data_IF_291198245704
#
_entry.id   IF_291198245704
#
_cell.length_a   1.000
_cell.length_b   1.000
_cell.length_c   1.000
_cell.angle_alpha   90.00
_cell.angle_beta   90.00
_cell.angle_gamma   90.00
#
_symmetry.space_group_name_H-M   'P 1'
#
loop_
_entity.id
_entity.type
_entity.pdbx_description
1 polymer ?
#
# COMPACT_ATOMS: atom_id res chain seq x y z
N UNK A 1 15.27 9.79 -1.75
CA UNK A 1 15.56 8.65 -2.29
C UNK A 1 15.17 9.38 -3.70
N UNK A 2 16.37 9.68 -4.64
CA UNK A 2 16.32 10.15 -5.90
C UNK A 2 15.63 9.18 -6.80
N UNK A 3 14.73 9.38 -7.36
CA UNK A 3 14.26 7.97 -8.55
C UNK A 3 14.87 7.09 -9.09
N UNK A 4 15.99 7.95 -9.82
CA UNK A 4 17.23 7.20 -10.65
C UNK A 4 18.05 6.24 -10.24
N UNK A 5 18.50 6.60 -8.37
CA UNK A 5 18.98 5.91 -7.51
C UNK A 5 18.06 4.43 -7.12
N UNK A 6 17.65 3.66 -8.45
CA UNK A 6 17.54 2.32 -8.18
C UNK A 6 18.18 1.09 -7.81
N UNK A 7 19.54 1.28 -8.15
CA UNK A 7 20.25 0.48 -7.68
C UNK A 7 20.50 0.59 -6.21
N UNK A 8 20.90 1.18 -5.61
CA UNK A 8 20.78 2.04 -3.89
C UNK A 8 19.61 1.52 -3.46
N UNK A 9 18.43 1.82 -3.95
CA UNK A 9 16.74 1.44 -3.13
C UNK A 9 16.79 0.25 -3.11
N UNK A 10 17.50 -0.86 -3.94
CA UNK A 10 16.72 -2.11 -4.65
C UNK A 10 18.14 -2.71 -3.05
N UNK A 11 19.24 -2.75 -2.93
CA UNK A 11 19.98 -2.88 -2.11
C UNK A 11 19.71 -2.55 -0.90
N UNK A 12 19.20 -1.42 -0.82
CA UNK A 12 18.97 -1.36 0.83
C UNK A 12 17.53 -2.16 1.28
N UNK A 13 16.52 -2.52 0.01
CA UNK A 13 15.53 -3.40 0.65
C UNK A 13 15.81 -4.88 0.39
N UNK A 14 16.88 -5.00 -0.69
CA UNK A 14 17.26 -6.67 -0.93
C UNK A 14 18.28 -7.10 -0.60
N UNK A 15 19.31 -6.38 -0.14
CA UNK A 15 21.01 -6.49 -0.08
C UNK A 15 21.50 -7.08 1.15
N UNK A 16 20.00 -7.60 2.15
CA UNK A 16 20.26 -8.25 3.06
C UNK A 16 19.70 -9.66 3.23
N UNK A 17 18.90 -10.17 1.88
CA UNK A 17 17.96 -11.36 1.50
C UNK A 17 19.16 -12.27 1.61
N UNK A 18 18.44 -13.48 2.52
CA UNK A 18 19.43 -14.50 2.68
C UNK A 18 18.86 -16.02 1.72
N UNK A 19 19.74 -15.83 0.74
CA UNK A 19 19.33 -16.42 -0.77
C UNK A 19 20.19 -17.83 -0.83
N UNK A 20 21.34 -18.17 0.29
CA UNK A 20 21.96 -19.27 0.37
C UNK A 20 23.33 -19.12 -0.07
N UNK A 21 23.69 -18.17 -1.30
CA UNK A 21 24.61 -17.08 -2.06
C UNK A 21 24.91 -16.35 -2.40
N UNK A 22 25.68 -15.45 -1.59
CA UNK A 22 25.75 -13.47 -2.47
C UNK A 22 25.59 -13.19 -3.63
N UNK A 23 26.14 -14.35 -4.32
CA UNK A 23 25.45 -13.73 -5.94
C UNK A 23 24.02 -14.06 -6.26
N UNK A 24 23.27 -14.81 -5.58
CA UNK A 24 22.17 -14.75 -6.14
C UNK A 24 21.16 -13.11 -5.32
N UNK A 25 21.62 -13.12 -4.41
CA UNK A 25 21.28 -11.47 -3.49
C UNK A 25 21.93 -10.52 -4.65
N UNK A 26 23.18 -10.65 -4.79
CA UNK A 26 23.32 -9.59 -6.09
C UNK A 26 22.33 -9.84 -7.16
N UNK A 27 22.93 -10.68 -7.85
CA UNK A 27 21.43 -11.00 -8.55
C UNK A 27 20.34 -10.35 -8.31
N UNK A 28 19.16 -10.70 -7.35
CA UNK A 28 18.16 -10.19 -6.86
C UNK A 28 18.76 -8.37 -6.56
N UNK A 29 18.94 -7.94 -6.06
CA UNK A 29 19.61 -6.35 -6.27
C UNK A 29 19.49 -5.65 -7.51
N UNK A 30 20.09 -6.12 -8.51
CA UNK A 30 20.40 -5.98 -10.21
C UNK A 30 18.96 -6.23 -11.09
N UNK A 31 17.76 -7.19 -10.55
CA UNK A 31 16.34 -7.21 -11.18
C UNK A 31 15.95 -6.31 -10.66
N UNK A 32 16.07 -6.69 -8.91
CA UNK A 32 14.87 -5.26 -8.82
C UNK A 32 15.37 -4.29 -8.74
N UNK A 33 16.34 -3.65 -8.85
CA UNK A 33 16.73 -2.19 -9.80
C UNK A 33 16.38 -1.92 -10.85
N UNK A 34 16.89 -3.00 -11.92
CA UNK A 34 16.12 -3.17 -13.29
C UNK A 34 14.40 -2.49 -13.62
N UNK A 35 13.90 -3.71 -12.83
CA UNK A 35 12.75 -3.35 -12.59
C UNK A 35 11.75 -2.15 -11.80
N UNK A 36 12.81 -1.34 -10.91
CA UNK A 36 12.16 -0.45 -10.44
C UNK A 36 12.88 0.77 -11.35
N UNK A 37 13.58 1.05 -12.20
CA UNK A 37 14.04 1.93 -13.40
C UNK A 37 12.70 1.67 -14.19
N UNK A 38 12.59 0.43 -14.57
CA UNK A 38 11.47 0.12 -16.10
C UNK A 38 10.26 -0.48 -15.31
N UNK A 39 9.62 0.21 -14.20
CA UNK A 39 8.61 0.02 -13.57
C UNK A 39 7.08 -0.92 -14.93
N UNK A 40 6.60 -1.81 -14.81
CA UNK A 40 5.70 -1.94 -15.30
C UNK A 40 6.31 -3.24 -16.85
N UNK A 41 7.40 -3.18 -17.15
CA UNK A 41 8.08 -3.31 -18.20
C UNK A 41 8.59 -4.79 -17.82
N UNK A 42 8.18 -6.02 -18.85
CA UNK A 42 8.87 -7.57 -18.84
C UNK A 42 10.54 -7.33 -18.11
N UNK A 43 11.20 -8.59 -17.74
CA UNK A 43 12.40 -8.61 -17.41
C UNK A 43 13.15 -8.27 -18.83
N UNK A 44 12.71 -8.39 -20.20
CA UNK A 44 13.65 -8.95 -21.18
C UNK A 44 13.87 -7.41 -21.62
N UNK A 45 12.61 -6.54 -21.41
CA UNK A 45 12.46 -5.42 -21.65
C UNK A 45 13.07 -4.40 -20.77
N UNK A 46 13.15 -4.50 -19.08
CA UNK A 46 14.25 -3.90 -18.01
C UNK A 46 15.12 -4.05 -18.30
N UNK A 47 15.77 -5.20 -18.68
CA UNK A 47 17.34 -5.61 -18.96
C UNK A 47 18.16 -4.72 -19.58
N UNK A 48 19.75 -4.86 -19.51
CA UNK A 48 20.37 -3.92 -20.23
C UNK A 48 21.25 -4.90 -20.81
N UNK A 49 21.05 -6.05 -20.98
CA UNK A 49 21.87 -7.08 -21.67
C UNK A 49 21.24 -8.27 -21.72
N UNK A 50 21.34 -9.21 -22.62
CA UNK A 50 21.16 -11.00 -22.71
C UNK A 50 21.81 -11.84 -21.56
N UNK A 51 22.73 -11.31 -20.73
CA UNK A 51 23.28 -12.12 -19.54
C UNK A 51 23.03 -11.44 -18.60
N UNK A 52 21.88 -10.25 -18.41
CA UNK A 52 20.97 -9.64 -17.43
C UNK A 52 19.55 -10.54 -17.50
N UNK A 53 18.96 -10.63 -18.25
CA UNK A 53 18.10 -11.78 -18.91
C UNK A 53 18.32 -12.99 -18.10
N UNK A 54 19.14 -13.56 -18.75
CA UNK A 54 19.56 -15.01 -18.38
C UNK A 54 19.69 -15.07 -16.99
N UNK A 55 20.47 -14.01 -16.14
CA UNK A 55 20.39 -13.84 -15.37
C UNK A 55 19.49 -13.91 -13.65
N UNK A 56 18.35 -13.44 -14.50
CA UNK A 56 16.73 -12.91 -14.07
C UNK A 56 16.45 -14.33 -14.22
N UNK A 57 16.15 -14.84 -15.66
CA UNK A 57 15.67 -16.04 -15.41
C UNK A 57 15.99 -17.20 -14.71
N UNK A 58 17.48 -17.07 -14.61
CA UNK A 58 18.21 -18.29 -13.37
C UNK A 58 17.85 -18.30 -11.99
N UNK A 59 17.91 -16.66 -11.94
CA UNK A 59 16.77 -16.60 -10.30
C UNK A 59 15.75 -16.76 -9.92
N UNK A 60 14.75 -16.79 -10.84
CA UNK A 60 13.62 -17.11 -11.19
C UNK A 60 13.57 -18.52 -11.20
N UNK A 61 14.03 -19.29 -11.64
CA UNK A 61 13.81 -20.93 -11.70
C UNK A 61 14.50 -21.77 -10.74
N UNK A 62 15.39 -21.36 -9.79
CA UNK A 62 16.16 -21.55 -8.49
C UNK A 62 15.33 -22.06 -7.44
N UNK A 63 15.23 -23.19 -7.17
CA UNK A 63 14.04 -23.41 -6.12
C UNK A 63 14.69 -23.23 -4.42
N UNK A 64 16.10 -23.12 -4.33
CA UNK A 64 16.85 -22.23 -3.14
C UNK A 64 16.77 -21.16 -3.06
N UNK A 65 15.74 -20.49 -4.28
CA UNK A 65 15.20 -18.69 -4.03
C UNK A 65 13.66 -19.02 -3.27
N UNK A 66 13.48 -18.55 -2.01
CA UNK A 66 12.30 -18.71 -1.78
C UNK A 66 11.51 -17.42 -1.53
N UNK A 67 10.46 -17.49 -2.56
CA UNK A 67 9.83 -15.73 -1.84
C UNK A 67 9.47 -15.13 -0.58
N UNK A 68 9.47 -16.14 0.09
CA UNK A 68 9.43 -15.26 1.67
C UNK A 68 10.54 -15.04 1.92
N UNK A 69 11.89 -15.53 1.91
CA UNK A 69 13.36 -15.16 1.72
C UNK A 69 13.69 -13.77 1.27
N UNK A 70 12.95 -13.51 -0.17
CA UNK A 70 12.82 -12.03 -0.67
C UNK A 70 12.24 -11.12 0.04
N UNK A 71 11.02 -11.79 0.19
CA UNK A 71 9.60 -10.85 1.27
C UNK A 71 10.78 -10.37 2.89
N UNK A 72 10.90 -11.16 3.08
CA UNK A 72 11.79 -11.33 4.79
C UNK A 72 12.55 -10.39 4.50
N UNK A 73 13.56 -9.97 3.51
CA UNK A 73 14.49 -8.52 3.30
C UNK A 73 13.54 -7.26 3.37
N UNK A 74 12.67 -7.36 2.36
CA UNK A 74 12.11 -6.19 2.38
C UNK A 74 12.26 -6.02 3.78
N UNK A 75 10.74 -7.12 4.57
CA UNK A 75 10.41 -6.52 5.55
C UNK A 75 11.10 -6.35 6.66
N UNK A 76 13.00 -6.62 6.54
CA UNK A 76 13.65 -6.01 7.60
C UNK A 76 14.08 -4.41 7.17
N UNK A 77 14.25 -4.49 6.32
CA UNK A 77 14.73 -3.16 5.95
C UNK A 77 13.31 -2.22 6.29
N UNK A 78 11.83 -2.76 6.17
CA UNK A 78 11.14 -1.58 6.34
C UNK A 78 10.99 -1.75 8.05
N UNK A 79 11.52 -2.62 8.78
CA UNK A 79 11.39 -2.49 10.02
C UNK A 79 12.42 -1.34 10.58
N UNK A 80 13.38 -1.33 10.27
CA UNK A 80 14.46 -0.93 10.18
C UNK A 80 14.53 0.46 10.37
N UNK A 81 13.96 1.39 9.07
CA UNK A 81 12.86 2.55 8.35
C UNK A 81 11.95 2.93 10.06
N UNK A 82 11.09 2.21 10.32
CA UNK A 82 10.47 1.78 11.15
C UNK A 82 10.60 2.52 12.46
N UNK A 83 11.88 2.07 12.75
CA UNK A 83 12.44 3.17 14.21
C UNK A 83 12.70 4.68 14.08
N UNK A 84 12.37 5.08 13.20
CA UNK A 84 12.72 6.37 12.77
C UNK A 84 11.59 7.23 13.35
N UNK A 85 10.59 6.79 13.30
CA UNK A 85 9.40 7.06 13.74
C UNK A 85 8.57 7.07 14.74
N UNK A 86 7.81 7.98 15.48
CA UNK A 86 6.91 8.04 16.68
C UNK A 86 6.05 7.53 16.77
N UNK A 87 5.18 7.91 15.47
CA UNK A 87 3.59 7.21 15.22
C UNK A 87 4.26 6.59 14.08
N UNK A 88 3.47 4.94 14.11
CA UNK A 88 3.04 4.52 12.89
C UNK A 88 1.69 4.09 12.30
N UNK A 89 1.16 4.28 11.38
CA UNK A 89 0.04 3.34 11.16
C UNK A 89 -0.07 2.15 10.21
N UNK A 90 -0.40 1.32 10.19
CA UNK A 90 -0.28 0.04 9.81
C UNK A 90 -1.83 0.04 9.25
N UNK A 91 -1.61 0.00 7.73
CA UNK A 91 -2.65 0.36 6.75
C UNK A 91 -3.14 -1.38 6.20
N UNK A 92 -4.05 -1.58 6.34
CA UNK A 92 -4.11 -3.05 6.21
C UNK A 92 -5.43 -3.39 5.35
N UNK A 93 -5.06 -4.36 4.36
CA UNK A 93 -6.25 -4.63 3.13
C UNK A 93 -6.02 -5.94 2.63
N UNK A 94 -6.99 -6.39 2.07
CA UNK A 94 -6.56 -7.55 0.95
C UNK A 94 -7.42 -7.74 -0.19
N UNK A 95 -6.44 -7.94 -1.20
CA UNK A 95 -7.02 -7.99 -2.73
C UNK A 95 -6.55 -9.81 -3.61
N UNK A 96 -7.09 -9.29 -4.25
CA UNK A 96 -6.87 -10.51 -5.48
C UNK A 96 -5.89 -10.43 -6.62
N UNK A 97 -5.07 -11.34 -6.90
CA UNK A 97 -4.72 -11.37 -7.84
C UNK A 97 -5.02 -11.90 -9.35
N UNK A 98 -5.12 -11.65 -10.04
CA UNK A 98 -5.96 -12.34 -11.31
C UNK A 98 -4.70 -12.62 -12.31
N UNK A 99 -4.33 -14.17 -12.59
CA UNK A 99 -3.50 -14.60 -13.59
C UNK A 99 -4.63 -15.85 -14.56
N UNK A 100 -5.73 -15.45 -15.03
CA UNK A 100 -7.08 -16.61 -15.59
C UNK A 100 -6.17 -16.56 -17.04
N UNK A 101 -5.51 -15.81 -17.59
CA UNK A 101 -4.47 -15.40 -18.78
C UNK A 101 -3.26 -16.40 -18.80
N UNK A 102 -2.59 -16.99 -17.82
CA UNK A 102 -1.12 -16.73 -17.96
C UNK A 102 -1.22 -18.60 -17.91
N UNK A 103 -0.42 -19.45 -18.15
CA UNK A 103 0.36 -20.84 -18.41
C UNK A 103 -0.10 -20.98 -17.12
N UNK A 104 0.20 -20.51 -15.80
CA UNK A 104 0.49 -21.20 -14.48
C UNK A 104 -1.09 -21.32 -13.64
N UNK A 105 -2.15 -21.15 -14.73
CA UNK A 105 -3.66 -20.71 -14.20
C UNK A 105 -3.71 -21.76 -13.58
N UNK A 106 -3.47 -23.30 -13.82
CA UNK A 106 -3.69 -24.41 -13.44
C UNK A 106 -3.07 -24.89 -11.65
N UNK A 107 -2.21 -24.22 -11.83
CA UNK A 107 -1.87 -24.16 -10.52
C UNK A 107 -2.37 -23.56 -9.38
N UNK A 108 -3.25 -22.25 -9.83
CA UNK A 108 -4.13 -21.28 -8.93
C UNK A 108 -5.27 -21.55 -9.00
N UNK A 109 -5.15 -20.98 -7.66
CA UNK A 109 -7.09 -21.37 -6.91
C UNK A 109 -8.01 -20.24 -7.62
N UNK A 110 -9.36 -20.30 -7.34
CA UNK A 110 -9.91 -19.06 -7.42
C UNK A 110 -9.95 -18.10 -6.98
N UNK A 111 -10.14 -17.04 -7.35
CA UNK A 111 -10.16 -15.56 -6.42
C UNK A 111 -11.47 -15.15 -6.55
N UNK A 112 -12.49 -15.39 -7.15
CA UNK A 112 -14.16 -15.16 -6.90
C UNK A 112 -14.85 -16.39 -6.59
N UNK A 113 -16.12 -15.98 -6.62
CA UNK A 113 -17.47 -17.06 -6.86
C UNK A 113 -17.25 -17.80 -7.83
N UNK A 114 -16.43 -16.88 -9.26
CA UNK A 114 -16.65 -17.20 -10.50
C UNK A 114 -15.26 -18.49 -10.73
N UNK A 115 -15.25 -20.14 -11.02
CA UNK A 115 -14.01 -20.38 -11.09
C UNK A 115 -13.42 -20.30 -12.19
N UNK A 116 -13.70 -19.49 -13.29
CA UNK A 116 -12.83 -19.05 -14.14
C UNK A 116 -12.08 -18.19 -14.01
N UNK A 117 -12.22 -17.48 -13.11
CA UNK A 117 -10.89 -16.60 -12.03
C UNK A 117 -10.17 -17.19 -11.48
N UNK A 118 -8.91 -17.56 -11.93
CA UNK A 118 -7.68 -18.04 -11.35
C UNK A 118 -6.14 -17.13 -10.51
N UNK A 119 -5.61 -17.03 -9.49
CA UNK A 119 -5.22 -16.58 -9.18
C UNK A 119 -4.24 -16.71 -7.22
N UNK A 120 -3.92 -14.89 -7.08
CA UNK A 120 -3.69 -15.54 -5.50
C UNK A 120 -4.54 -14.52 -4.78
N UNK A 121 -4.88 -14.67 -3.63
CA UNK A 121 -5.27 -13.88 -2.45
C UNK A 121 -4.31 -13.05 -1.74
N UNK A 122 -4.15 -12.14 -1.60
CA UNK A 122 -3.04 -11.18 -0.90
C UNK A 122 -3.55 -10.33 0.08
N UNK A 123 -2.98 -10.72 1.15
CA UNK A 123 -3.01 -9.65 2.24
C UNK A 123 -1.53 -8.88 2.97
N UNK A 124 -2.07 -7.50 2.51
CA UNK A 124 -0.64 -6.47 2.61
C UNK A 124 -0.84 -5.54 4.00
N UNK A 125 0.13 -5.24 4.23
CA UNK A 125 0.30 -4.41 5.55
C UNK A 125 1.63 -3.30 5.35
N UNK A 126 0.72 -1.98 4.49
CA UNK A 126 1.98 -0.79 4.62
C UNK A 126 1.87 -0.27 6.05
N UNK A 127 3.45 0.04 6.53
CA UNK A 127 3.54 1.07 7.09
C UNK A 127 3.58 2.84 6.87
N UNK A 128 3.20 3.65 7.19
CA UNK A 128 3.17 5.05 6.65
C UNK A 128 3.24 5.92 8.30
N UNK A 129 3.71 6.85 7.96
CA UNK A 129 4.25 7.85 9.31
C UNK A 129 3.64 9.05 8.73
N UNK A 130 2.55 9.48 9.59
CA UNK A 130 1.28 10.19 9.51
C UNK A 130 2.06 11.70 9.63
N UNK A 131 2.90 11.69 10.64
CA UNK A 131 3.53 12.94 10.98
C UNK A 131 4.42 13.76 9.72
N UNK A 132 4.70 13.15 9.34
CA UNK A 132 5.59 13.69 7.93
C UNK A 132 4.98 12.79 6.29
N UNK A 133 3.85 12.60 6.56
CA UNK A 133 3.21 12.13 5.43
C UNK A 133 4.20 11.00 4.44
N UNK A 134 4.91 10.24 5.43
CA UNK A 134 5.81 9.35 4.42
C UNK A 134 5.40 8.23 4.89
N UNK A 135 5.42 7.31 3.81
CA UNK A 135 5.15 5.84 3.40
C UNK A 135 6.50 5.07 3.66
N UNK A 136 6.70 4.00 4.45
CA UNK A 136 7.93 3.54 5.09
C UNK A 136 8.31 2.21 4.71
N UNK A 137 7.11 1.64 4.13
CA UNK A 137 7.58 0.41 3.75
C UNK A 137 6.53 -0.95 3.67
N UNK A 138 6.71 -2.40 3.35
CA UNK A 138 5.25 -2.84 3.55
C UNK A 138 6.23 -3.83 4.66
N UNK A 139 5.47 -4.38 5.31
CA UNK A 139 5.88 -4.85 6.16
C UNK A 139 5.65 -6.06 7.36
N UNK A 140 4.22 -6.50 6.14
CA UNK A 140 3.59 -8.08 5.75
C UNK A 140 2.83 -7.75 4.40
N UNK A 141 3.48 -9.36 4.21
CA UNK A 141 2.24 -9.87 2.74
C UNK A 141 2.00 -11.27 2.83
N UNK A 142 1.20 -11.51 3.41
CA UNK A 142 0.38 -12.80 3.10
C UNK A 142 0.28 -12.97 1.78
N UNK A 143 0.21 -14.39 1.02
CA UNK A 143 0.06 -14.81 0.03
C UNK A 143 -0.62 -16.07 -0.16
N UNK A 144 -1.42 -16.44 -0.27
CA UNK A 144 -2.40 -18.00 -0.70
C UNK A 144 -3.34 -18.25 -1.85
N UNK A 145 -3.38 -19.33 -2.12
CA UNK A 145 -4.62 -19.87 -3.36
C UNK A 145 -5.65 -20.63 -2.41
N UNK A 146 -6.74 -20.02 -2.63
CA UNK A 146 -7.78 -21.03 -2.32
C UNK A 146 -8.02 -22.51 -3.39
N UNK A 147 -7.94 -23.03 -2.62
CA UNK A 147 -7.97 -24.60 -3.10
C UNK A 147 -9.42 -24.99 -3.19
N UNK A 148 -9.84 -25.95 -4.95
CA UNK A 148 -10.74 -25.65 -5.61
C UNK A 148 -11.66 -26.69 -5.05
N UNK A 149 -11.14 -27.44 -4.02
CA UNK A 149 -12.13 -28.10 -3.26
C UNK A 149 -12.91 -27.52 -1.98
N UNK A 150 -12.51 -26.70 -2.17
CA UNK A 150 -13.14 -25.82 -0.60
C UNK A 150 -14.39 -25.48 -1.21
N UNK A 151 -14.27 -24.84 -2.38
CA UNK A 151 -15.03 -24.46 -3.59
C UNK A 151 -16.92 -24.67 -2.62
N UNK A 152 -17.80 -23.97 -2.49
CA UNK A 152 -19.31 -24.44 -2.24
C UNK A 152 -19.25 -24.67 -0.22
N UNK A 153 -18.78 -25.15 0.61
CA UNK A 153 -18.29 -25.59 1.64
C UNK A 153 -18.87 -24.27 2.68
N UNK A 154 -19.39 -23.50 2.16
CA UNK A 154 -20.10 -22.17 3.19
C UNK A 154 -20.61 -22.26 4.05
N UNK A 155 -21.09 -23.77 4.39
CA UNK A 155 -22.08 -24.22 5.82
C UNK A 155 -20.71 -24.52 6.35
N UNK A 156 -19.61 -25.41 6.44
CA UNK A 156 -18.92 -25.72 7.32
C UNK A 156 -18.14 -24.68 8.18
N UNK A 157 -18.25 -23.52 7.63
CA UNK A 157 -18.02 -21.98 7.86
C UNK A 157 -17.46 -21.72 9.05
N UNK A 158 -18.91 -22.07 9.54
CA UNK A 158 -19.11 -22.26 11.43
C UNK A 158 -18.56 -22.71 12.33
N UNK A 159 -18.18 -24.07 11.84
CA UNK A 159 -17.56 -25.11 12.78
C UNK A 159 -16.35 -25.56 12.77
N UNK A 160 -15.62 -24.44 11.97
CA UNK A 160 -14.03 -24.00 11.82
C UNK A 160 -14.06 -23.64 12.79
N UNK A 161 -12.27 -23.91 13.86
CA UNK A 161 -11.66 -23.07 14.41
C UNK A 161 -11.24 -21.50 13.86
N UNK A 162 -10.93 -20.81 14.56
CA UNK A 162 -10.95 -19.76 14.29
C UNK A 162 -10.01 -19.19 13.06
N UNK A 163 -8.48 -19.71 13.49
CA UNK A 163 -6.61 -20.01 12.55
C UNK A 163 -7.36 -20.60 11.48
N UNK A 164 -8.06 -21.54 11.31
CA UNK A 164 -8.31 -22.39 9.87
C UNK A 164 -9.17 -21.38 9.16
N UNK A 165 -9.85 -20.49 9.38
CA UNK A 165 -10.50 -19.10 8.96
C UNK A 165 -9.54 -18.78 8.02
N UNK A 166 -10.18 -18.21 6.93
CA UNK A 166 -9.19 -17.17 5.87
C UNK A 166 -9.28 -15.66 6.86
N UNK A 167 -9.90 -15.34 7.43
CA UNK A 167 -10.42 -14.49 8.27
C UNK A 167 -9.31 -14.15 9.61
N UNK A 168 -8.50 -15.61 9.71
CA UNK A 168 -7.57 -15.63 10.50
C UNK A 168 -6.33 -14.76 10.17
N UNK A 169 -6.11 -14.58 8.67
CA UNK A 169 -5.05 -13.53 8.07
C UNK A 169 -4.90 -11.94 9.06
N UNK A 170 -5.81 -11.12 9.44
CA UNK A 170 -5.62 -9.97 10.23
C UNK A 170 -4.70 -10.72 11.66
N UNK A 171 -5.35 -11.63 12.54
CA UNK A 171 -4.51 -11.83 13.39
C UNK A 171 -3.08 -12.40 12.96
N UNK A 172 -2.73 -12.86 12.04
CA UNK A 172 -1.74 -13.56 11.64
C UNK A 172 -0.65 -12.32 11.08
N UNK A 173 -1.35 -11.41 10.51
CA UNK A 173 -0.54 -10.00 10.08
C UNK A 173 -0.13 -9.64 11.11
N UNK A 174 -0.80 -9.40 12.09
CA UNK A 174 -0.97 -8.53 13.42
C UNK A 174 0.86 -9.45 14.74
N UNK A 175 0.33 -11.01 14.25
CA UNK A 175 1.43 -11.45 15.20
C UNK A 175 3.14 -11.00 14.25
N UNK A 176 3.09 -11.37 13.41
CA UNK A 176 4.31 -11.53 12.18
C UNK A 176 4.96 -10.18 12.08
N UNK A 177 3.94 -8.59 12.10
CA UNK A 177 4.44 -7.69 12.52
C UNK A 177 4.53 -7.21 13.68
N UNK A 178 4.57 -7.48 14.91
CA UNK A 178 4.99 -7.51 16.16
C UNK A 178 6.31 -8.31 16.39
N UNK A 179 6.44 -9.50 15.78
CA UNK A 179 7.41 -10.40 16.06
C UNK A 179 9.01 -9.77 15.20
N UNK A 180 8.62 -8.71 13.62
CA UNK A 180 9.67 -7.99 12.90
C UNK A 180 9.86 -6.62 14.21
N UNK A 181 8.78 -6.01 14.37
CA UNK A 181 9.02 -4.84 15.12
C UNK A 181 9.51 -4.73 16.38
N UNK A 182 8.98 -5.47 17.39
CA UNK A 182 9.49 -5.42 19.20
C UNK A 182 9.09 -4.77 19.17
N UNK A 183 10.02 -3.89 20.16
CA UNK A 183 9.44 -2.40 21.02
C UNK A 183 8.84 -1.59 19.94
N UNK A 184 8.66 -1.04 18.53
CA UNK A 184 8.44 -0.81 18.26
C UNK A 184 7.05 -0.19 17.83
N UNK A 185 6.58 -2.32 17.70
CA UNK A 185 4.67 -2.24 17.94
C UNK A 185 4.13 -1.55 18.86
N UNK A 186 4.78 -0.85 20.00
CA UNK A 186 3.81 0.11 20.59
C UNK A 186 3.83 1.35 20.25
N UNK A 187 4.05 1.94 18.93
CA UNK A 187 4.08 2.77 18.68
C UNK A 187 3.24 3.00 17.14
N UNK A 188 2.80 1.83 16.86
CA UNK A 188 1.57 1.19 15.63
C UNK A 188 0.40 0.93 15.82
N UNK A 189 -0.26 2.10 15.26
CA UNK A 189 -1.94 2.01 15.02
C UNK A 189 -2.12 0.86 14.06
N UNK A 190 -2.59 -0.36 13.85
CA UNK A 190 -3.34 -1.10 13.26
C UNK A 190 -4.59 0.00 12.19
N UNK A 191 -5.28 0.02 11.22
CA UNK A 191 -5.98 0.76 10.35
C UNK A 191 -6.77 -0.08 9.53
N UNK A 192 -7.93 -0.42 9.77
CA UNK A 192 -8.34 -1.77 9.16
C UNK A 192 -10.03 -1.38 8.66
N UNK A 193 -10.44 -1.90 7.25
CA UNK A 193 -11.63 -1.93 7.34
C UNK A 193 -12.44 -3.10 7.61
N UNK A 194 -13.98 -3.01 7.51
CA UNK A 194 -14.72 -3.91 7.58
C UNK A 194 -14.56 -5.07 7.80
N UNK A 195 -13.57 -5.81 7.28
CA UNK A 195 -13.79 -7.10 7.22
C UNK A 195 -12.42 -7.51 8.61
N UNK A 196 -12.32 -6.90 8.58
CA UNK A 196 -11.58 -6.62 10.35
C UNK A 196 -12.19 -6.93 11.39
N UNK A 197 -13.47 -6.15 11.60
CA UNK A 197 -14.85 -6.41 12.86
C UNK A 197 -14.77 -7.75 12.62
N UNK A 198 -14.16 -8.26 13.43
CA UNK A 198 -14.01 -10.10 13.67
C UNK A 198 -13.53 -9.46 15.89
N UNK A 199 -14.93 -10.33 16.32
CA UNK A 199 -14.35 -10.57 17.52
C UNK A 199 -13.10 -11.06 18.12
N UNK A 200 -12.85 -11.96 18.05
CA UNK A 200 -11.25 -12.45 18.10
C UNK A 200 -10.26 -11.91 17.54
N UNK A 201 -10.78 -11.18 16.68
CA UNK A 201 -9.21 -10.29 16.02
C UNK A 201 -9.08 -8.97 17.26
N UNK A 202 -10.16 -8.47 17.38
CA UNK A 202 -10.24 -7.16 18.18
C UNK A 202 -10.11 -7.63 19.65
N UNK A 203 -10.54 -8.97 20.76
CA UNK A 203 -10.03 -9.09 21.44
C UNK A 203 -8.31 -9.51 21.79
N UNK A 204 -7.71 -10.29 20.75
CA UNK A 204 -6.32 -10.26 20.60
C UNK A 204 -5.68 -9.16 20.54
N UNK A 205 -6.51 -8.40 19.67
CA UNK A 205 -5.43 -6.73 19.96
C UNK A 205 -5.52 -6.04 21.05
N UNK A 206 -6.99 -6.10 22.42
CA UNK A 206 -6.88 -5.88 23.05
C UNK A 206 -5.81 -6.59 24.04
N UNK A 207 -5.79 -8.05 24.08
CA UNK A 207 -5.31 -9.19 25.32
C UNK A 207 -3.64 -8.71 24.95
N UNK A 208 -3.07 -8.58 23.88
CA UNK A 208 -1.60 -7.89 23.32
C UNK A 208 -1.29 -6.34 23.87
N UNK A 209 -2.41 -5.47 23.97
CA UNK A 209 -1.85 -4.19 24.02
C UNK A 209 -1.74 -3.76 23.08
N UNK A 210 -2.21 -4.09 21.79
CA UNK A 210 -1.94 -3.49 20.18
C UNK A 210 -3.02 -2.36 20.13
N UNK A 211 -2.51 -1.59 19.31
CA UNK A 211 -3.27 -0.24 19.46
C UNK A 211 -3.69 -0.55 17.55
N UNK A 212 -5.60 0.06 17.64
CA UNK A 212 -6.00 -0.26 16.66
C UNK A 212 -6.72 0.59 16.03
N UNK A 213 -7.76 1.13 14.80
CA UNK A 213 -8.71 1.56 13.98
C UNK A 213 -9.26 0.58 13.37
N UNK A 214 -10.59 -0.10 13.45
CA UNK A 214 -11.24 -0.77 12.85
C UNK A 214 -12.61 -0.43 12.26
N UNK A 215 -12.84 -0.26 11.66
CA UNK A 215 -14.36 -0.11 10.99
C UNK A 215 -15.79 -0.96 11.17
N UNK A 216 -16.31 -0.55 11.89
CA UNK A 216 -17.67 -1.73 11.87
C UNK A 216 -18.59 -1.66 11.14
N UNK A 217 -18.14 -2.86 10.58
CA UNK A 217 -19.69 -4.26 10.37
C UNK A 217 -20.79 -4.93 10.93
N UNK A 218 -20.52 -5.18 12.35
CA UNK A 218 -21.35 -5.88 12.93
C UNK A 218 -22.20 -4.41 13.72
N UNK A 219 -23.33 -4.41 13.76
CA UNK A 219 -24.40 -3.50 14.77
C UNK A 219 -24.17 -4.77 16.06
N UNK A 220 -22.98 -4.47 17.14
CA UNK A 220 -22.92 -5.12 17.92
C UNK A 220 -24.14 -4.88 19.35
N UNK A 221 -24.00 -5.70 20.45
CA UNK A 221 -24.94 -5.08 21.41
C UNK A 221 -23.86 -4.17 22.06
N UNK A 222 -24.86 -3.88 23.16
CA UNK A 222 -23.71 -3.29 24.20
C UNK A 222 -24.09 -3.46 25.65
N UNK A 223 -23.32 -3.57 26.80
CA UNK A 223 -23.05 -4.21 28.29
C UNK A 223 -23.82 -3.23 28.84
N UNK A 224 -23.63 -1.97 28.64
CA UNK A 224 -24.16 -0.98 29.83
C UNK A 224 -25.60 -0.10 29.13
N UNK A 225 -25.86 -0.31 28.10
CA UNK A 225 -26.37 0.33 27.36
C UNK A 225 -27.91 0.02 26.41
N UNK A 226 -29.30 -0.16 27.09
CA UNK A 226 -30.36 -0.68 26.06
C UNK A 226 -29.44 -0.35 24.65
N UNK A 227 -29.52 -0.76 23.63
CA UNK A 227 -29.64 -0.96 22.26
C UNK A 227 -28.09 -1.56 21.85
N UNK A 228 -28.02 -1.35 20.51
CA UNK A 228 -27.15 -1.58 19.43
C UNK A 228 -25.73 -0.37 19.09
N UNK A 229 -24.84 -0.64 18.85
CA UNK A 229 -23.64 0.06 18.51
C UNK A 229 -24.08 1.22 17.37
N UNK A 230 -24.83 0.80 16.23
CA UNK A 230 -25.25 1.90 15.46
C UNK A 230 -26.37 2.92 15.91
N UNK A 231 -27.01 2.07 16.51
CA UNK A 231 -28.20 3.54 17.42
C UNK A 231 -27.35 4.30 17.95
N UNK A 232 -26.19 4.32 18.76
CA UNK A 232 -25.76 5.04 19.71
C UNK A 232 -25.37 6.52 19.43
N UNK A 233 -25.11 6.89 18.38
CA UNK A 233 -25.38 8.06 17.41
C UNK A 233 -26.76 9.07 17.15
N UNK A 234 -27.33 8.03 17.77
CA UNK A 234 -28.62 9.34 17.78
C UNK A 234 -28.61 9.65 19.32
N UNK A 235 -28.22 9.57 20.52
CA UNK A 235 -27.91 9.65 21.44
C UNK A 235 -26.47 10.37 22.15
N UNK A 236 -25.89 10.78 21.14
CA UNK A 236 -24.60 11.22 21.51
C UNK A 236 -24.97 12.41 21.01
N UNK A 237 -24.03 13.45 22.05
CA UNK A 237 -23.94 14.45 21.35
C UNK A 237 -22.80 14.70 20.74
N UNK A 238 -23.16 15.89 19.67
CA UNK A 238 -22.08 16.28 18.36
C UNK A 238 -20.85 16.77 18.92
N UNK A 239 -19.75 16.13 19.11
CA UNK A 239 -18.63 16.19 19.25
C UNK A 239 -17.73 18.09 18.53
N UNK A 240 -17.77 17.92 16.97
CA UNK A 240 -17.39 18.88 16.24
C UNK A 240 -17.63 18.23 14.68
N UNK A 241 -16.31 18.62 14.15
CA UNK A 241 -16.42 17.84 12.48
C UNK A 241 -15.12 17.98 11.95
N UNK A 242 -15.41 17.17 10.73
CA UNK A 242 -14.30 17.15 10.17
C UNK A 242 -14.57 17.31 8.82
N UNK A 243 -13.37 17.83 7.86
CA UNK A 243 -13.57 18.01 6.20
C UNK A 243 -13.02 16.71 5.70
N UNK A 244 -13.78 16.12 4.82
CA UNK A 244 -13.68 15.26 3.67
C UNK A 244 -13.69 15.55 2.81
N UNK A 245 -12.48 15.04 2.22
CA UNK A 245 -12.25 15.11 0.67
C UNK A 245 -12.90 13.49 -0.01
N UNK A 246 -13.69 13.56 -0.71
CA UNK A 246 -14.95 12.57 -1.34
C UNK A 246 -13.74 12.60 -2.97
N UNK A 247 -13.26 11.74 -2.82
CA UNK A 247 -12.43 11.44 -4.45
C UNK A 247 -13.79 10.77 -4.79
N UNK A 248 -13.87 11.06 -6.77
CA UNK A 248 -14.47 10.61 -7.59
C UNK A 248 -14.13 9.08 -7.81
N UNK A 249 -16.10 8.29 -7.64
CA UNK A 249 -15.72 7.09 -7.56
C UNK A 249 -17.37 6.94 -8.30
N UNK A 250 -17.09 5.77 -9.52
CA UNK A 250 -18.47 5.22 -9.87
C UNK A 250 -19.33 5.98 -10.46
N UNK A 251 -19.18 7.60 -11.56
CA UNK A 251 -20.20 8.21 -11.83
C UNK A 251 -20.24 9.48 -10.67
N UNK A 252 -19.73 9.29 -9.54
CA UNK A 252 -20.02 10.44 -8.57
C UNK A 252 -18.76 11.23 -8.56
N UNK A 253 -19.09 12.44 -8.51
CA UNK A 253 -18.00 13.49 -8.70
C UNK A 253 -17.37 14.12 -7.64
N UNK A 254 -15.82 14.21 -7.52
CA UNK A 254 -15.44 14.35 -6.30
C UNK A 254 -16.12 15.48 -5.81
N UNK A 255 -16.26 15.60 -4.35
CA UNK A 255 -16.74 16.67 -3.84
C UNK A 255 -16.17 17.02 -2.34
N UNK A 256 -15.88 18.32 -1.56
CA UNK A 256 -15.87 18.33 -0.40
C UNK A 256 -17.00 17.99 0.35
N UNK A 257 -16.83 17.31 1.85
CA UNK A 257 -17.97 17.38 2.35
C UNK A 257 -17.62 17.76 4.27
N UNK A 258 -18.50 18.13 5.05
CA UNK A 258 -18.71 18.12 6.07
C UNK A 258 -18.68 16.62 6.63
N UNK A 259 -18.35 16.64 7.86
CA UNK A 259 -18.23 14.95 8.58
C UNK A 259 -18.76 15.47 10.26
N UNK A 260 -19.64 15.07 10.88
CA UNK A 260 -20.12 15.53 12.03
C UNK A 260 -19.46 14.54 12.73
N UNK A 261 -18.46 14.63 14.40
CA UNK A 261 -18.11 13.33 14.91
C UNK A 261 -18.84 13.67 16.10
N UNK A 262 -19.28 12.17 17.02
CA UNK A 262 -19.71 12.03 18.10
C UNK A 262 -18.92 10.62 18.22
N UNK A 263 -18.61 10.59 19.71
CA UNK A 263 -18.10 9.85 20.36
C UNK A 263 -18.26 9.46 21.66
N UNK A 264 -18.05 7.61 21.76
CA UNK A 264 -18.21 7.63 23.50
C UNK A 264 -17.26 5.79 23.60
N UNK A 265 -17.20 5.80 25.17
CA UNK A 265 -16.54 5.06 25.68
C UNK A 265 -17.79 3.95 25.43
N UNK A 266 -17.91 2.33 25.29
CA UNK A 266 -18.37 1.52 24.82
C UNK A 266 -17.67 0.00 25.56
N UNK A 267 -18.62 -0.80 25.94
CA UNK A 267 -18.71 -2.28 26.03
C UNK A 267 -19.29 -3.15 25.06
N UNK A 268 -18.67 -3.53 24.18
CA UNK A 268 -19.74 -4.36 23.37
C UNK A 268 -19.43 -5.69 24.22
N UNK A 269 -20.73 -6.56 23.71
CA UNK A 269 -21.67 -7.48 24.37
C UNK A 269 -21.49 -8.73 23.22
N UNK A 270 -21.04 -9.88 23.38
CA UNK A 270 -21.35 -11.03 22.74
C UNK A 270 -22.38 -12.03 23.80
N UNK A 271 -23.56 -12.21 22.61
CA UNK A 271 -24.64 -13.13 23.23
C UNK A 271 -23.92 -14.69 23.31
N UNK A 272 -23.04 -15.32 23.51
CA UNK A 272 -21.96 -16.72 23.90
C UNK A 272 -21.60 -16.47 25.40
N UNK A 273 -21.20 -15.27 26.33
CA UNK A 273 -20.47 -15.62 27.23
C UNK A 273 -19.73 -14.98 27.70
N UNK A 274 -18.71 -14.63 26.64
CA UNK A 274 -17.45 -13.69 26.53
C UNK A 274 -17.38 -12.92 27.47
N UNK A 275 -16.54 -11.94 27.90
CA UNK A 275 -16.29 -10.96 28.65
C UNK A 275 -16.31 -9.78 27.86
N UNK A 276 -16.95 -8.66 27.90
CA UNK A 276 -17.38 -7.45 26.87
C UNK A 276 -15.96 -7.04 26.78
N UNK A 277 -15.58 -6.98 25.45
CA UNK A 277 -14.56 -5.72 24.71
C UNK A 277 -15.02 -4.02 25.29
N UNK A 278 -14.19 -3.74 26.06
CA UNK A 278 -13.76 -2.51 26.15
C UNK A 278 -13.47 -1.86 25.15
N UNK A 279 -14.19 -0.40 24.29
CA UNK A 279 -13.00 0.12 23.46
C UNK A 279 -14.08 1.74 23.42
N UNK A 280 -13.35 2.23 22.54
CA UNK A 280 -13.70 3.60 22.26
C UNK A 280 -14.51 3.86 21.05
N UNK A 281 -15.57 3.88 20.71
CA UNK A 281 -16.74 3.97 19.61
C UNK A 281 -16.60 5.61 18.81
N UNK A 282 -16.24 5.60 18.14
CA UNK A 282 -16.24 6.89 17.23
C UNK A 282 -17.52 6.88 16.15
N UNK A 283 -18.66 7.45 16.02
CA UNK A 283 -19.36 7.96 14.70
C UNK A 283 -18.80 9.19 14.03
N UNK A 284 -18.83 8.96 12.73
CA UNK A 284 -18.39 10.28 11.80
C UNK A 284 -19.03 9.69 10.75
N UNK A 285 -19.99 10.85 10.65
CA UNK A 285 -21.43 11.40 9.74
C UNK A 285 -21.32 12.56 8.77
N UNK A 286 -22.42 11.92 7.52
CA UNK A 286 -22.34 13.66 7.16
C UNK A 286 -23.95 14.31 7.46
N UNK A 287 -24.59 15.23 6.93
CA UNK A 287 -25.79 15.83 7.87
C UNK A 287 -26.97 15.05 7.22
N UNK A 288 -26.33 14.79 5.10
CA UNK A 288 -27.10 13.70 4.95
C UNK A 288 -27.63 12.74 5.25
N UNK A 289 -28.40 11.73 5.54
CA UNK A 289 -28.72 10.24 6.31
C UNK A 289 -28.10 9.42 4.67
N UNK A 290 -28.65 9.75 3.84
CA UNK A 290 -28.07 9.16 2.81
C UNK A 290 -26.79 9.09 2.54
N UNK A 291 -25.61 9.83 3.53
CA UNK A 291 -24.87 10.43 3.03
C UNK A 291 -23.34 9.90 3.61
N UNK A 292 -22.01 9.34 3.82
CA UNK A 292 -20.95 8.79 4.33
C UNK A 292 -21.48 8.62 5.52
N UNK A 293 -21.12 7.77 5.97
CA UNK A 293 -21.42 7.13 7.41
C UNK A 293 -20.24 6.50 7.83
N UNK A 294 -18.65 6.81 8.61
CA UNK A 294 -18.12 5.81 9.15
C UNK A 294 -18.50 4.90 11.28
N UNK A 295 -18.71 4.18 11.41
CA UNK A 295 -18.51 3.91 12.58
C UNK A 295 -16.78 3.11 12.82
N UNK A 296 -16.79 3.76 13.71
CA UNK A 296 -15.13 3.58 14.12
C UNK A 296 -15.02 2.62 15.39
N UNK A 297 -14.17 1.64 15.49
CA UNK A 297 -13.82 1.16 16.74
C UNK A 297 -12.39 1.46 16.93
N UNK A 298 -12.13 1.77 18.35
CA UNK A 298 -10.41 1.90 18.31
C UNK A 298 -9.89 1.60 19.88
N UNK A 299 -9.10 0.68 20.18
CA UNK A 299 -8.40 1.08 21.03
C UNK A 299 -7.44 2.35 22.38
N UNK A 300 -7.68 3.18 21.35
CA UNK A 300 -6.97 4.71 21.71
C UNK A 300 -8.49 5.66 22.75
N UNK A 301 -7.57 6.24 23.52
CA UNK A 301 -8.67 7.02 24.68
C UNK A 301 -8.86 8.11 24.06
N UNK A 302 -10.30 8.18 24.13
CA UNK A 302 -10.58 9.60 23.41
C UNK A 302 -11.12 10.37 24.42
N UNK A 303 -10.60 11.52 24.72
CA UNK A 303 -11.11 12.70 25.24
C UNK A 303 -11.50 13.88 25.24
N UNK A 304 -11.48 14.12 23.92
CA UNK A 304 -11.29 15.32 23.10
C UNK A 304 -11.82 15.60 21.76
N UNK A 305 -12.11 16.18 21.21
CA UNK A 305 -12.48 16.53 19.82
C UNK A 305 -11.24 15.98 18.80
N UNK A 306 -9.84 16.50 19.59
CA UNK A 306 -8.78 16.79 18.55
C UNK A 306 -8.40 15.21 18.63
N UNK A 307 -8.84 14.76 19.35
CA UNK A 307 -8.23 13.00 19.34
C UNK A 307 -8.90 11.97 18.41
N UNK A 308 -10.50 12.85 18.85
CA UNK A 308 -11.37 11.77 18.01
C UNK A 308 -11.04 12.38 16.29
N UNK A 309 -10.75 13.35 16.17
CA UNK A 309 -10.46 14.05 14.72
C UNK A 309 -9.05 13.20 14.16
N UNK A 310 -8.16 13.04 14.92
CA UNK A 310 -7.04 12.10 14.80
C UNK A 310 -7.28 10.83 14.51
N UNK A 311 -8.15 10.28 14.97
CA UNK A 311 -8.79 8.78 15.07
C UNK A 311 -9.42 8.91 13.28
N UNK A 312 -10.42 9.75 12.89
CA UNK A 312 -10.93 9.82 11.50
C UNK A 312 -9.71 10.15 10.62
N UNK A 313 -9.22 11.31 10.56
CA UNK A 313 -7.53 10.84 10.19
C UNK A 313 -6.90 9.94 9.66
N UNK A 314 -6.54 9.13 10.50
CA UNK A 314 -6.08 7.81 10.80
C UNK A 314 -6.80 6.60 9.69
N UNK A 315 -8.20 6.83 10.24
CA UNK A 315 -8.86 6.26 9.09
C UNK A 315 -8.91 6.55 7.17
N UNK A 316 -9.12 7.34 7.52
CA UNK A 316 -9.33 8.42 5.97
C UNK A 316 -7.93 7.91 5.45
N UNK A 317 -6.30 8.04 5.89
CA UNK A 317 -5.25 7.37 5.54
C UNK A 317 -5.52 5.66 4.73
N UNK A 318 -6.01 4.99 5.57
CA UNK A 318 -6.68 3.67 4.62
C UNK A 318 -6.40 3.63 3.58
N UNK A 319 -6.92 4.64 2.40
CA UNK A 319 -7.10 4.40 1.08
C UNK A 319 -5.46 4.26 0.48
N UNK A 320 -4.37 4.75 1.17
CA UNK A 320 -3.07 4.51 0.34
C UNK A 320 -3.22 2.92 0.22
N UNK A 321 -3.59 1.93 1.32
CA UNK A 321 -3.64 0.73 1.05
C UNK A 321 -4.29 0.41 -0.33
N UNK A 322 -5.55 0.82 -0.81
CA UNK A 322 -5.76 0.78 -2.12
C UNK A 322 -5.45 1.52 -3.52
N UNK A 323 -4.19 2.33 -2.93
CA UNK A 323 -3.58 2.98 -3.71
C UNK A 323 -2.59 2.17 -4.32
N UNK A 324 -1.83 1.39 -2.77
CA UNK A 324 -0.84 0.84 -2.95
C UNK A 324 -1.08 -0.43 -4.20
N UNK A 325 -2.62 -0.96 -4.30
CA UNK A 325 -2.98 -2.40 -4.69
C UNK A 325 -2.93 -2.08 -6.15
N UNK A 326 -3.47 -0.56 -6.35
CA UNK A 326 -3.64 -0.32 -7.94
C UNK A 326 -2.41 -0.34 -8.77
N UNK A 327 -1.53 0.65 -7.62
CA UNK A 327 0.01 0.86 -8.17
C UNK A 327 0.29 -0.37 -8.43
N UNK A 328 0.32 -1.77 -7.65
CA UNK A 328 1.08 -2.94 -8.16
C UNK A 328 0.28 -3.66 -9.09
N UNK A 329 -1.58 -3.90 -9.51
CA UNK A 329 -1.98 -4.32 -10.06
C UNK A 329 -1.96 -3.96 -11.19
N UNK A 330 -2.41 -2.61 -11.95
CA UNK A 330 -2.45 -2.06 -13.23
C UNK A 330 -1.76 -0.34 -13.00
N UNK A 331 -1.46 0.23 -12.26
CA UNK A 331 -1.07 1.54 -12.30
C UNK A 331 0.59 1.82 -12.49
N UNK A 332 1.35 0.80 -12.17
CA UNK A 332 2.70 1.35 -11.66
C UNK A 332 3.25 -0.14 -12.42
N UNK A 333 3.77 -1.60 -11.19
CA UNK A 333 4.46 -2.63 -11.73
C UNK A 333 3.53 -3.64 -12.30
N UNK A 334 2.39 -3.45 -12.62
CA UNK A 334 1.71 -4.42 -13.86
C UNK A 334 1.73 -5.78 -13.50
N UNK A 335 1.75 -6.46 -12.13
CA UNK A 335 2.09 -7.59 -11.61
C UNK A 335 1.32 -8.79 -11.97
N UNK A 336 -0.18 -8.34 -12.79
CA UNK A 336 -1.20 -9.30 -13.34
C UNK A 336 -1.20 -9.36 -14.94
N UNK A 337 -0.31 -8.55 -15.31
CA UNK A 337 0.77 -9.00 -16.74
C UNK A 337 2.05 -10.28 -16.95
N UNK A 338 1.94 -10.61 -15.65
CA UNK A 338 3.39 -11.66 -15.45
C UNK A 338 2.81 -12.60 -16.48
N UNK A 339 3.62 -13.03 -16.93
CA UNK A 339 3.99 -14.91 -17.85
C UNK A 339 4.87 -15.32 -17.39
N UNK A 340 4.49 -15.81 -16.13
CA UNK A 340 5.48 -17.19 -15.44
C UNK A 340 4.88 -18.63 -15.71
N UNK A 341 5.77 -19.53 -15.74
CA UNK A 341 6.05 -21.02 -16.22
C UNK A 341 5.29 -21.66 -14.69
N UNK A 342 5.55 -21.73 -13.92
CA UNK A 342 5.42 -22.08 -12.31
C UNK A 342 5.09 -21.06 -11.42
N UNK A 343 4.01 -21.48 -10.63
CA UNK A 343 3.38 -20.73 -9.28
C UNK A 343 4.55 -20.37 -8.47
N UNK A 344 5.86 -20.88 -8.36
CA UNK A 344 6.87 -20.71 -7.59
C UNK A 344 7.97 -19.43 -8.03
N UNK A 345 7.68 -19.47 -9.61
CA UNK A 345 8.29 -18.21 -10.62
C UNK A 345 7.33 -16.85 -10.20
N UNK A 346 6.41 -17.34 -10.41
CA UNK A 346 5.11 -16.24 -10.14
C UNK A 346 5.53 -15.21 -8.85
N UNK A 347 5.23 -16.41 -7.98
CA UNK A 347 5.38 -15.79 -6.39
C UNK A 347 6.54 -15.22 -6.12
N UNK A 348 8.05 -15.94 -6.43
CA UNK A 348 8.64 -14.37 -6.34
C UNK A 348 8.58 -13.22 -7.28
N UNK A 349 8.56 -13.57 -8.46
CA UNK A 349 8.26 -11.61 -9.43
C UNK A 349 7.23 -10.93 -8.45
N UNK A 350 6.26 -11.71 -8.30
CA UNK A 350 4.98 -10.96 -7.01
C UNK A 350 5.72 -9.90 -6.66
N UNK A 351 6.45 -10.91 -5.20
CA UNK A 351 6.90 -10.34 -4.24
C UNK A 351 7.71 -9.00 -4.63
N UNK A 352 9.00 -9.56 -5.39
CA UNK A 352 9.72 -7.90 -6.17
C UNK A 352 8.95 -7.06 -6.07
N UNK A 353 8.11 -7.39 -7.18
CA UNK A 353 7.36 -5.84 -7.61
C UNK A 353 6.09 -5.41 -6.08
N UNK A 354 6.02 -6.10 -5.55
CA UNK A 354 4.95 -5.70 -4.29
C UNK A 354 5.85 -4.48 -3.79
N UNK A 355 7.58 -4.93 -3.68
CA UNK A 355 8.21 -3.42 -2.87
C UNK A 355 8.17 -2.37 -4.16
N UNK A 356 8.75 -2.79 -4.82
CA UNK A 356 8.24 -1.71 -6.51
C UNK A 356 7.28 -0.77 -6.33
N UNK A 357 6.20 -1.83 -6.14
CA UNK A 357 5.04 -0.70 -5.92
C UNK A 357 5.35 0.37 -4.82
N UNK A 358 5.54 0.06 -4.12
CA UNK A 358 5.62 0.50 -2.29
C UNK A 358 6.18 1.92 -3.10
N UNK A 359 7.48 1.89 -3.66
CA UNK A 359 8.50 3.05 -4.06
C UNK A 359 7.51 3.87 -5.02
N UNK A 360 6.46 3.40 -5.70
CA UNK A 360 5.62 3.74 -6.91
C UNK A 360 4.75 4.87 -6.30
N UNK A 361 4.15 4.41 -5.16
CA UNK A 361 2.95 4.74 -4.50
C UNK A 361 3.89 5.99 -3.53
N UNK A 362 4.76 5.78 -2.59
CA UNK A 362 5.94 6.88 -2.37
C UNK A 362 6.08 8.01 -3.13
N UNK A 363 6.77 8.01 -4.69
CA UNK A 363 7.19 9.16 -5.12
C UNK A 363 5.23 9.89 -5.25
N UNK A 364 4.26 9.34 -6.16
CA UNK A 364 3.06 10.10 -6.20
C UNK A 364 2.54 11.02 -4.94
N UNK A 365 2.38 10.24 -3.58
CA UNK A 365 2.22 10.56 -2.25
C UNK A 365 2.93 11.86 -1.74
N UNK A 366 4.28 11.74 -2.24
CA UNK A 366 4.79 13.14 -2.01
C UNK A 366 4.44 14.11 -3.03
N UNK A 367 4.22 13.91 -3.91
CA UNK A 367 3.86 15.08 -5.04
C UNK A 367 2.51 15.31 -4.70
N UNK A 368 1.50 15.06 -4.18
CA UNK A 368 0.03 15.19 -4.04
C UNK A 368 0.03 15.54 -2.38
N UNK A 369 0.61 15.16 -1.68
CA UNK A 369 0.50 15.68 -0.01
C UNK A 369 0.57 16.89 -0.19
N UNK A 370 0.09 17.80 0.80
CA UNK A 370 0.21 19.31 1.06
C UNK A 370 1.23 19.16 2.05
N UNK A 371 1.85 18.32 3.01
CA UNK A 371 2.78 18.15 3.55
C UNK A 371 3.92 18.53 3.00
N UNK A 372 4.40 17.87 1.47
CA UNK A 372 5.34 17.73 0.82
C UNK A 372 5.55 18.21 -0.41
N UNK A 373 4.65 18.46 -1.28
CA UNK A 373 4.27 18.91 -2.34
C UNK A 373 5.18 20.43 -2.95
N UNK A 374 5.37 21.08 -1.57
CA UNK A 374 6.35 22.26 -1.93
C UNK A 374 7.43 22.07 -1.57
N UNK A 375 7.85 21.05 -0.86
CA UNK A 375 9.59 20.34 -0.90
C UNK A 375 10.63 20.09 -2.31
N UNK A 376 11.66 20.60 -2.61
CA UNK A 376 12.33 20.76 -3.82
C UNK A 376 11.86 19.54 -4.52
N UNK A 377 11.96 19.47 -5.92
CA UNK A 377 12.04 18.16 -6.47
C UNK A 377 13.62 17.66 -6.31
N UNK A 378 14.28 18.25 -5.99
CA UNK A 378 15.76 17.40 -5.82
C UNK A 378 15.53 16.26 -5.05
N UNK A 379 13.92 16.12 -3.99
CA UNK A 379 14.33 15.08 -3.10
C UNK A 379 13.55 13.55 -3.80
N UNK A 380 13.69 13.42 -5.13
CA UNK A 380 12.74 12.97 -5.98
C UNK A 380 13.74 12.75 -7.58
N UNK A 381 14.18 13.71 -8.07
CA UNK A 381 14.96 13.85 -9.08
C UNK A 381 16.42 14.63 -9.15
N UNK A 382 17.17 13.88 -9.74
CA UNK A 382 18.59 14.54 -9.64
C UNK A 382 18.90 15.64 -10.79
N UNK A 383 19.64 16.68 -10.25
CA UNK A 383 19.67 18.08 -11.23
C UNK A 383 19.87 17.82 -12.60
N UNK A 384 20.42 16.81 -13.09
CA UNK A 384 20.48 17.05 -14.37
C UNK A 384 18.64 16.33 -14.78
N UNK A 385 17.69 15.49 -14.44
CA UNK A 385 16.72 15.20 -14.11
C UNK A 385 15.43 16.22 -14.51
N UNK A 386 15.43 17.22 -13.30
CA UNK A 386 14.75 18.19 -13.26
C UNK A 386 15.18 19.56 -14.43
N UNK A 387 16.28 19.83 -14.54
CA UNK A 387 16.74 20.48 -15.67
C UNK A 387 16.68 20.23 -17.21
N UNK A 388 16.34 19.22 -17.65
CA UNK A 388 16.23 18.53 -18.85
C UNK A 388 14.98 18.68 -18.95
N UNK A 389 13.66 18.12 -17.36
CA UNK A 389 12.76 18.02 -17.51
C UNK A 389 12.17 20.08 -17.61
N UNK A 390 12.50 20.77 -17.00
CA UNK A 390 12.38 22.05 -17.13
C UNK A 390 12.38 22.69 -18.78
N UNK A 391 13.45 22.68 -19.31
CA UNK A 391 13.76 22.78 -20.69
C UNK A 391 13.11 21.91 -21.75
N UNK A 392 12.32 21.18 -21.60
CA UNK A 392 11.28 20.27 -22.34
C UNK A 392 10.20 21.24 -21.99
N UNK A 393 9.44 21.10 -20.67
CA UNK A 393 8.38 21.83 -20.46
C UNK A 393 8.16 23.51 -20.76
N UNK A 394 8.46 24.00 -20.06
CA UNK A 394 9.14 25.15 -19.67
C UNK A 394 9.76 26.28 -20.80
N UNK A 395 10.57 25.64 -21.74
CA UNK A 395 11.54 26.66 -22.89
C UNK A 395 11.82 27.37 -22.57
N UNK A 396 12.69 27.43 -21.25
CA UNK A 396 12.63 29.44 -20.53
C UNK A 396 14.20 28.75 -19.85
N UNK A 397 15.16 30.28 -19.58
CA UNK A 397 16.01 29.69 -18.43
C UNK A 397 15.54 29.25 -17.65
N UNK A 398 16.94 28.44 -16.80
CA UNK A 398 16.88 28.08 -15.74
C UNK A 398 16.46 28.50 -14.51
N UNK A 399 15.60 28.26 -13.71
CA UNK A 399 15.05 29.08 -12.58
C UNK A 399 16.85 28.67 -11.84
N UNK A 400 16.68 29.47 -10.31
CA UNK A 400 17.95 29.86 -9.45
C UNK A 400 17.86 28.64 -8.56
N UNK A 401 16.92 28.01 -8.46
CA UNK A 401 16.62 27.03 -7.69
C UNK A 401 15.75 26.02 -7.94
N UNK A 402 15.72 24.97 -7.40
CA UNK A 402 15.18 24.07 -7.45
C UNK A 402 13.73 24.20 -7.53
N UNK A 403 12.56 23.26 -8.43
CA UNK A 403 11.43 23.98 -8.11
C UNK A 403 10.51 22.76 -7.76
N UNK A 404 9.20 23.09 -7.27
CA UNK A 404 8.43 22.54 -5.99
C UNK A 404 8.01 20.88 -6.78
N UNK A 405 8.29 19.85 -5.68
CA UNK A 405 7.86 18.44 -6.12
C UNK A 405 7.15 18.46 -6.90
N UNK A 406 5.80 19.11 -6.55
CA UNK A 406 4.07 19.33 -7.36
C UNK A 406 4.49 19.47 -8.86
N UNK A 407 5.56 21.07 -9.11
CA UNK A 407 5.92 20.76 -10.38
C UNK A 407 6.23 19.61 -11.07
N UNK A 408 7.29 18.61 -10.47
CA UNK A 408 8.26 17.89 -10.86
C UNK A 408 6.89 16.86 -11.09
N UNK A 409 6.09 16.35 -10.58
CA UNK A 409 4.85 15.27 -10.67
C UNK A 409 4.35 15.76 -11.97
N UNK A 410 3.91 16.81 -11.95
CA UNK A 410 2.68 17.70 -13.38
C UNK A 410 3.63 17.42 -14.33
N UNK A 411 4.79 18.25 -14.67
CA UNK A 411 5.20 18.04 -15.81
C UNK A 411 5.81 16.73 -15.95
N UNK A 412 6.16 15.36 -15.33
CA UNK A 412 6.32 14.25 -15.76
C UNK A 412 5.19 13.77 -16.23
N UNK A 413 3.90 13.50 -15.71
CA UNK A 413 2.80 13.55 -16.48
C UNK A 413 2.11 14.27 -17.84
N UNK A 414 2.99 15.43 -17.72
CA UNK A 414 2.75 16.44 -19.03
C UNK A 414 3.53 15.80 -20.03
N UNK A 415 4.43 15.28 -19.73
CA UNK A 415 5.41 14.81 -20.70
C UNK A 415 5.32 13.14 -20.84
N UNK A 416 4.07 12.35 -20.14
CA UNK A 416 3.65 11.39 -20.08
C UNK A 416 1.87 11.20 -21.15
N UNK A 417 2.05 12.65 -21.73
CA UNK A 417 0.68 13.11 -22.10
C UNK A 417 -0.79 13.09 -21.41
N UNK A 418 -0.27 13.43 -20.65
CA UNK A 418 -1.58 13.90 -19.22
C UNK A 418 -2.01 15.60 -19.70
N UNK A 419 -3.09 15.41 -20.18
CA UNK A 419 -3.28 17.08 -20.38
C UNK A 419 -4.20 17.86 -18.88
N UNK A 420 -3.57 19.04 -18.15
CA UNK A 420 -4.20 19.66 -17.08
C UNK A 420 -5.65 20.39 -17.48
N UNK A 421 -6.73 19.52 -17.63
CA UNK A 421 -7.95 20.14 -17.69
C UNK A 421 -9.03 19.83 -16.46
N UNK A 422 -10.03 20.78 -16.31
CA UNK A 422 -11.23 20.19 -15.46
C UNK A 422 -12.30 18.96 -15.35
N UNK A 423 -11.64 18.47 -16.41
CA UNK A 423 -12.28 16.70 -17.13
C UNK A 423 -11.17 15.61 -16.51
N UNK A 424 -9.81 16.36 -16.80
CA UNK A 424 -8.95 14.67 -16.09
C UNK A 424 -8.29 14.67 -14.68
N UNK A 425 -8.77 15.86 -13.91
CA UNK A 425 -8.21 15.59 -12.51
C UNK A 425 -7.28 15.21 -12.41
N UNK A 426 -6.85 14.59 -11.00
CA UNK A 426 -5.48 14.70 -10.87
C UNK A 426 -4.61 13.38 -11.79
N UNK A 427 -3.55 13.85 -12.01
CA UNK A 427 -2.41 12.69 -12.99
C UNK A 427 -2.95 11.47 -12.38
N UNK A 428 -3.12 10.12 -13.20
CA UNK A 428 -2.94 8.58 -12.65
C UNK A 428 -1.18 8.23 -13.22
N UNK A 429 -1.52 7.23 -12.66
CA UNK A 429 -0.07 6.74 -12.16
C UNK A 429 0.65 5.85 -14.08
N UNK A 430 -0.25 5.60 -14.88
CA UNK A 430 0.32 5.42 -16.03
C UNK A 430 1.04 6.58 -16.92
N UNK A 431 0.43 7.68 -16.66
CA UNK A 431 1.24 8.92 -17.62
C UNK A 431 2.36 9.66 -16.69
N UNK A 432 2.47 9.10 -15.12
CA UNK A 432 3.78 10.01 -14.44
C UNK A 432 4.83 9.06 -14.89
N UNK A 433 4.15 7.62 -15.02
CA UNK A 433 5.31 6.59 -15.52
C UNK A 433 5.85 6.48 -17.20
N UNK A 434 5.29 6.82 -17.55
CA UNK A 434 5.16 6.99 -19.01
C UNK A 434 6.11 8.82 -19.65
N UNK A 435 6.06 9.59 -18.85
CA UNK A 435 6.88 10.89 -18.72
C UNK A 435 8.15 10.66 -17.90
N UNK A 436 8.20 9.80 -17.27
CA UNK A 436 9.29 9.12 -16.23
C UNK A 436 10.10 8.48 -17.52
N UNK A 437 9.97 7.69 -18.36
CA UNK A 437 10.30 6.39 -19.02
C UNK A 437 11.08 7.88 -20.56
N UNK A 438 9.92 8.56 -20.54
CA UNK A 438 11.01 9.76 -21.37
C UNK A 438 11.79 10.68 -21.38
N UNK A 439 11.47 10.79 -19.73
CA UNK A 439 12.83 11.70 -18.88
C UNK A 439 14.22 10.96 -19.04
N UNK A 440 14.11 9.38 -18.77
CA UNK A 440 15.41 8.71 -18.29
C UNK A 440 15.84 8.95 -19.84
N UNK A 441 15.40 8.55 -21.16
CA UNK A 441 15.90 8.52 -22.58
C UNK A 441 15.96 9.79 -22.86
N UNK A 442 15.70 10.88 -22.17
CA UNK A 442 16.34 12.34 -22.48
C UNK A 442 17.75 12.28 -22.00
N UNK A 443 17.73 11.69 -20.39
CA UNK A 443 19.19 12.10 -19.75
C UNK A 443 20.13 10.84 -20.51
N UNK A 444 19.67 10.13 -21.00
CA UNK A 444 20.63 8.83 -21.58
C UNK A 444 21.32 9.58 -22.87
N UNK A 445 20.72 10.49 -23.45
CA UNK A 445 20.67 11.41 -24.67
C UNK A 445 21.83 12.08 -24.52
N UNK A 446 21.18 12.84 -24.03
CA UNK A 446 21.97 14.01 -22.96
C UNK A 446 23.87 13.13 -22.42
N UNK A 447 23.66 12.36 -21.91
CA UNK A 447 25.17 11.82 -21.43
C UNK A 447 26.09 11.87 -22.57
N UNK A 448 25.12 11.00 -23.70
CA UNK A 448 25.67 10.47 -24.93
C UNK A 448 26.49 11.44 -25.55
N UNK A 449 25.43 12.48 -26.20
CA UNK A 449 26.07 14.08 -26.51
C UNK A 449 27.25 14.22 -25.56
N UNK A 450 27.03 14.97 -24.70
CA UNK A 450 28.38 15.36 -23.55
C UNK A 450 29.16 14.53 -23.21
N UNK A 451 29.37 12.98 -23.89
CA UNK A 451 30.62 12.15 -23.65
C UNK A 451 31.22 12.56 -25.37
N UNK A 452 30.89 12.63 -26.63
CA UNK A 452 31.09 12.95 -27.73
C UNK A 452 31.82 14.57 -27.95
N UNK A 453 31.48 15.11 -26.71
CA UNK A 453 31.94 16.91 -26.62
C UNK A 453 32.96 16.56 -25.70
N UNK A 454 33.46 15.48 -25.33
CA UNK A 454 34.55 15.33 -24.66
C UNK A 454 35.55 14.27 -25.30
N UNK A 455 35.27 13.75 -26.25
CA UNK A 455 36.41 13.11 -27.38
C UNK A 455 36.54 13.74 -28.52
N UNK A 456 36.37 14.87 -28.92
CA UNK A 456 36.45 15.85 -29.80
C UNK A 456 36.94 16.99 -29.69
#
# INVERSE_FOLDING_TARGET
MVLSDCYSWANDIFGSAELGDLRRTRRLVTLASSLAQYTGLSIVKSSRSSAEVEGAYRLMRNPAVLPDAIAGAGFTATARAAAEHPLLLALEDSTSLNFSHSTVREELGSITNNQRARGLQVHSVLLYAPGCAHMVGLIEQQRWSREYDSYGKKHQRKQRPYEEKESYKWQKASEHMAQRLGEIQSRVISVCDREADIWHYLDYKLSQGQRFVVRAAQNRLLAEAPGKLFSLPEHLTEAGSHTLNVVQKGGRAARQTQMFISYNNVQLKKTTGEAPLSLTYICCREADPEGACWHLLTSEKVENTEQARAIVGYYERRWLIEEYHKAWKSGGAQVEQLRMQTRDNLERMVTILAFVAVRVLALRQRGVSEETQNESCESVLSPVEWKLLWVKQEGKTLPESPPPLKWACQSLAKLGRWYDSKRTGRPGWIVIWDGWFKLQDMVEGYRMAKSLDQEI
#
